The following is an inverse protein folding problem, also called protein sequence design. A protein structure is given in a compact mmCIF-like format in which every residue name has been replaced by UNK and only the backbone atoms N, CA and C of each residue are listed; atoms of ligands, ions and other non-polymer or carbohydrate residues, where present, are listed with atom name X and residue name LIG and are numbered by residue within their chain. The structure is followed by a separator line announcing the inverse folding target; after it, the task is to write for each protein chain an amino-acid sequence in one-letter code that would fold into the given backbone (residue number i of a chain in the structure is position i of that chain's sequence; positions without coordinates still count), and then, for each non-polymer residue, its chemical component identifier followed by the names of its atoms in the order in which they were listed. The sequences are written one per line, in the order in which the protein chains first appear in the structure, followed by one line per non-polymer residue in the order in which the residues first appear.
data_IF_422621809362
#
_entry.id   IF_422621809362
#
_cell.length_a   1.000
_cell.length_b   1.000
_cell.length_c   1.000
_cell.angle_alpha   90.00
_cell.angle_beta   90.00
_cell.angle_gamma   90.00
#
_symmetry.space_group_name_H-M   'P 1'
#
loop_
_entity.id
_entity.type
_entity.pdbx_description
1 polymer ?
#
# COMPACT_ATOMS: atom_id res chain seq x y z
N UNK A 1 7.46 6.53 -25.87
CA UNK A 1 6.25 6.47 -25.62
C UNK A 1 5.60 7.13 -24.73
N UNK A 2 4.58 8.17 -24.87
CA UNK A 2 4.50 9.01 -23.57
C UNK A 2 3.72 8.35 -22.84
N UNK A 3 4.59 8.48 -21.31
CA UNK A 3 3.65 8.00 -19.92
C UNK A 3 2.21 9.04 -20.12
N UNK A 4 0.92 8.61 -19.95
CA UNK A 4 0.65 9.46 -19.99
C UNK A 4 0.49 9.33 -18.22
N UNK A 5 0.13 10.64 -17.66
CA UNK A 5 0.11 11.17 -16.46
C UNK A 5 -1.02 10.62 -16.15
N UNK A 6 -1.42 9.66 -15.17
CA UNK A 6 -2.56 9.79 -14.30
C UNK A 6 -3.21 10.45 -13.29
N UNK A 7 -4.18 11.11 -13.33
CA UNK A 7 -4.75 12.40 -12.15
C UNK A 7 -5.83 11.77 -11.60
N UNK A 8 -6.53 13.00 -10.86
CA UNK A 8 -7.57 12.13 -9.52
C UNK A 8 -8.53 12.00 -10.37
N UNK A 9 -9.04 12.73 -11.83
CA UNK A 9 -9.96 12.47 -12.42
C UNK A 9 -9.97 10.80 -13.31
N UNK A 10 -8.94 10.55 -13.64
CA UNK A 10 -8.46 9.07 -14.08
C UNK A 10 -8.86 8.05 -13.65
N UNK A 11 -9.38 8.09 -11.86
CA UNK A 11 -9.96 7.37 -10.79
C UNK A 11 -11.45 7.51 -10.35
N UNK A 12 -12.21 8.39 -11.20
CA UNK A 12 -13.61 8.59 -11.18
C UNK A 12 -14.39 7.26 -11.41
N UNK A 13 -14.88 7.15 -10.96
CA UNK A 13 -16.02 5.64 -11.44
C UNK A 13 -16.93 5.92 -12.64
N UNK A 14 -16.43 5.39 -13.52
CA UNK A 14 -17.41 5.46 -14.69
C UNK A 14 -18.75 4.76 -14.71
N UNK A 15 -19.57 5.00 -15.44
CA UNK A 15 -21.30 5.14 -15.13
C UNK A 15 -21.84 3.99 -14.11
N UNK A 16 -22.22 4.75 -13.18
CA UNK A 16 -23.33 3.75 -12.08
C UNK A 16 -24.18 2.64 -12.28
N UNK A 17 -24.49 2.84 -13.10
CA UNK A 17 -25.26 1.37 -13.75
C UNK A 17 -24.44 0.42 -14.25
N UNK A 18 -23.57 0.29 -14.40
CA UNK A 18 -22.63 -0.62 -14.74
C UNK A 18 -21.95 -1.92 -13.28
N UNK A 19 -22.43 -1.55 -12.02
CA UNK A 19 -21.92 -2.06 -11.33
C UNK A 19 -22.69 -2.76 -9.94
N UNK A 20 -23.61 -3.37 -10.69
CA UNK A 20 -24.88 -4.15 -10.04
C UNK A 20 -24.54 -5.84 -9.79
N UNK A 21 -23.79 -6.48 -8.95
CA UNK A 21 -23.56 -7.80 -8.75
C UNK A 21 -21.63 -7.86 -9.43
N UNK A 22 -21.21 -6.39 -9.87
CA UNK A 22 -20.11 -6.86 -10.70
C UNK A 22 -18.94 -5.96 -9.37
N UNK A 23 -17.29 -6.07 -9.89
CA UNK A 23 -16.65 -5.41 -9.00
C UNK A 23 -16.65 -3.86 -10.15
N UNK A 24 -16.40 -2.48 -9.15
CA UNK A 24 -15.99 -1.21 -9.67
C UNK A 24 -14.95 -1.11 -10.86
N UNK A 25 -15.37 -0.70 -11.53
CA UNK A 25 -14.30 -0.86 -13.14
C UNK A 25 -13.25 -0.24 -12.97
N UNK A 26 -12.35 -0.53 -13.40
CA UNK A 26 -10.94 0.27 -13.27
C UNK A 26 -10.60 -0.05 -14.99
N UNK A 27 -9.81 1.17 -15.35
CA UNK A 27 -9.44 1.62 -16.57
C UNK A 27 -7.97 0.50 -16.67
N UNK A 28 -7.87 -0.12 -17.61
CA UNK A 28 -6.58 -1.14 -18.02
C UNK A 28 -5.27 -0.47 -17.71
N UNK A 29 -5.10 1.27 -18.29
CA UNK A 29 -3.70 1.49 -18.18
C UNK A 29 -3.62 2.08 -16.75
N UNK A 30 -4.60 1.86 -16.00
CA UNK A 30 -4.39 2.41 -14.07
C UNK A 30 -4.37 0.62 -13.64
N UNK A 31 -4.79 -0.73 -13.93
CA UNK A 31 -4.59 -1.53 -13.67
C UNK A 31 -2.83 -2.11 -14.29
N UNK A 32 -2.24 -1.37 -15.56
CA UNK A 32 -1.12 -2.20 -15.83
C UNK A 32 -0.06 -0.89 -14.88
N UNK A 33 -0.30 0.31 -14.51
CA UNK A 33 0.56 0.91 -13.97
C UNK A 33 0.52 0.78 -12.48
N UNK A 34 -0.49 0.10 -12.19
CA UNK A 34 -0.44 -0.54 -10.27
C UNK A 34 -0.11 -1.55 -10.45
N UNK A 35 -0.18 -2.48 -11.05
CA UNK A 35 0.59 -3.77 -11.22
C UNK A 35 2.12 -3.67 -11.51
N UNK A 36 2.72 -2.95 -12.08
CA UNK A 36 3.73 -2.68 -12.42
C UNK A 36 4.50 -1.51 -10.98
N UNK A 37 3.91 -0.83 -10.29
CA UNK A 37 4.29 -0.14 -9.14
C UNK A 37 4.37 0.88 -9.24
N UNK A 38 4.02 1.67 -10.67
CA UNK A 38 4.35 3.20 -11.30
C UNK A 38 3.36 3.76 -10.85
N UNK A 39 2.11 3.80 -10.57
CA UNK A 39 1.03 4.57 -9.98
C UNK A 39 1.28 5.32 -8.41
N UNK A 40 1.06 6.59 -8.76
CA UNK A 40 0.95 7.27 -7.49
C UNK A 40 0.39 7.23 -6.48
N UNK A 41 -1.35 6.76 -6.56
CA UNK A 41 -2.54 6.42 -5.94
C UNK A 41 -2.78 4.86 -5.78
N UNK A 42 -1.90 3.50 -5.42
CA UNK A 42 -2.09 2.22 -5.76
C UNK A 42 -3.63 1.82 -4.96
N UNK A 43 -4.04 2.61 -3.37
CA UNK A 43 -5.07 2.55 -2.88
C UNK A 43 -6.22 3.05 -3.07
N UNK A 44 -6.28 3.88 -4.59
CA UNK A 44 -7.33 4.05 -5.68
C UNK A 44 -7.96 2.92 -6.22
N UNK A 45 -6.99 1.94 -6.59
CA UNK A 45 -7.68 0.51 -6.91
C UNK A 45 -7.55 -0.58 -5.96
N UNK A 46 -5.90 -0.73 -5.46
CA UNK A 46 -6.08 -1.99 -4.31
C UNK A 46 -6.42 -1.51 -3.27
N UNK A 47 -6.80 -2.71 -2.12
CA UNK A 47 -7.70 -2.40 -1.09
C UNK A 47 -9.20 -2.98 -1.64
N UNK A 48 -9.49 -2.43 -0.42
CA UNK A 48 -11.55 -2.11 -0.55
C UNK A 48 -12.43 -0.61 -1.01
N UNK A 49 -13.39 -0.96 -2.10
CA UNK A 49 -13.75 -0.24 -2.57
C UNK A 49 -15.61 -0.22 -2.21
N UNK A 50 -15.99 0.48 -1.35
CA UNK A 50 -17.24 0.14 -1.17
C UNK A 50 -18.10 1.31 -2.66
N UNK A 51 -19.53 0.04 -3.46
CA UNK A 51 -20.15 1.42 -4.55
C UNK A 51 -21.40 1.80 -3.53
N UNK A 52 -21.81 2.43 -4.58
CA UNK A 52 -23.62 3.30 -3.80
C UNK A 52 -24.62 2.20 -3.60
N UNK A 53 -24.48 0.68 -4.09
CA UNK A 53 -25.33 -0.74 -3.97
C UNK A 53 -25.43 -1.16 -2.91
N UNK A 54 -23.66 -0.81 -2.41
CA UNK A 54 -23.33 -1.44 -0.68
C UNK A 54 -22.77 -2.63 -0.81
N UNK A 55 -21.98 -3.03 -2.23
CA UNK A 55 -21.01 -4.03 -2.55
C UNK A 55 -20.06 -3.48 -2.41
N UNK A 56 -18.82 -4.09 -2.01
CA UNK A 56 -17.33 -4.06 -2.14
C UNK A 56 -16.47 -5.17 -2.89
N UNK A 57 -15.58 -4.32 -3.86
CA UNK A 57 -14.76 -4.85 -4.73
C UNK A 57 -13.65 -4.54 -3.80
N UNK A 58 -13.28 -5.98 -3.66
CA UNK A 58 -11.77 -6.12 -3.08
C UNK A 58 -10.55 -6.35 -4.74
N UNK A 59 -9.50 -5.70 -4.12
CA UNK A 59 -8.28 -6.08 -5.41
C UNK A 59 -7.06 -5.54 -4.50
N UNK A 60 -5.84 -6.96 -4.96
CA UNK A 60 -5.26 -7.13 -3.98
C UNK A 60 -4.15 -8.09 -4.95
N UNK A 61 -3.01 -6.92 -5.14
CA UNK A 61 -1.53 -7.06 -6.02
C UNK A 61 -0.74 -8.13 -5.26
N UNK A 62 -1.05 -9.73 -5.85
CA UNK A 62 -0.31 -10.52 -4.72
C UNK A 62 0.31 -11.50 -6.33
N UNK A 63 1.47 -11.33 -6.06
CA UNK A 63 2.64 -11.84 -6.90
C UNK A 63 2.82 -13.58 -6.69
N UNK A 64 3.75 -14.38 -7.74
CA UNK A 64 3.88 -15.53 -7.47
C UNK A 64 2.47 -16.51 -6.46
N UNK A 65 1.61 -16.22 -6.71
CA UNK A 65 0.34 -17.18 -5.65
C UNK A 65 -0.08 -17.85 -6.62
N UNK A 66 -1.00 -19.07 -6.38
CA UNK A 66 -1.92 -20.38 -6.92
C UNK A 66 -3.22 -19.80 -7.11
N UNK A 67 -3.84 -18.92 -6.18
CA UNK A 67 -4.93 -18.81 -6.06
C UNK A 67 -4.83 -17.76 -4.60
N UNK A 68 -5.83 -16.99 -4.71
CA UNK A 68 -6.43 -15.74 -3.65
C UNK A 68 -7.73 -15.70 -3.21
N UNK A 69 -7.89 -16.37 -2.20
CA UNK A 69 -9.36 -16.30 -1.44
C UNK A 69 -9.25 -14.56 -0.45
N UNK A 70 -10.52 -13.75 -0.44
CA UNK A 70 -10.87 -13.03 0.70
C UNK A 70 -11.58 -13.69 1.88
N UNK A 71 -10.72 -13.94 3.27
CA UNK A 71 -11.36 -14.31 4.36
C UNK A 71 -12.10 -13.52 5.19
N UNK A 72 -13.72 -13.50 5.45
CA UNK A 72 -13.87 -12.16 5.95
C UNK A 72 -14.53 -13.57 7.47
N UNK A 73 -15.21 -12.53 8.85
CA UNK A 73 -15.58 -13.22 9.87
C UNK A 73 -16.84 -14.85 9.36
N UNK A 74 -17.58 -14.56 8.45
CA UNK A 74 -18.38 -15.60 7.87
C UNK A 74 -18.25 -16.48 6.48
N UNK A 75 -17.62 -15.39 5.87
CA UNK A 75 -17.38 -15.83 4.28
C UNK A 75 -15.99 -16.47 3.83
N UNK A 76 -15.40 -17.29 2.85
CA UNK A 76 -14.60 -17.40 2.11
C UNK A 76 -15.03 -17.00 0.55
N UNK A 77 -14.38 -16.20 0.11
CA UNK A 77 -15.14 -15.06 -0.99
C UNK A 77 -13.40 -15.55 -2.04
N UNK A 78 -13.23 -16.46 -2.91
CA UNK A 78 -12.30 -16.49 -4.00
C UNK A 78 -12.28 -15.19 -4.85
N UNK A 79 -11.00 -15.21 -5.76
CA UNK A 79 -10.35 -14.05 -6.17
C UNK A 79 -10.67 -14.70 -7.63
N UNK A 80 -10.74 -13.87 -8.36
CA UNK A 80 -10.36 -13.72 -10.09
C UNK A 80 -9.22 -12.81 -10.17
N UNK A 81 -8.27 -13.21 -11.07
CA UNK A 81 -7.19 -12.48 -11.96
C UNK A 81 -7.79 -11.37 -12.59
N UNK A 82 -7.99 -9.82 -12.32
CA UNK A 82 -7.94 -8.71 -13.39
C UNK A 82 -7.36 -8.98 -14.29
N UNK A 83 -5.89 -8.52 -13.59
CA UNK A 83 -4.63 -8.09 -14.66
C UNK A 83 -3.16 -8.40 -14.15
N UNK A 84 -2.54 -9.42 -15.05
CA UNK A 84 -1.41 -9.37 -14.34
C UNK A 84 -1.84 -10.48 -12.94
N UNK A 85 -0.95 -9.84 -12.35
CA UNK A 85 -1.00 -10.54 -10.68
C UNK A 85 -2.45 -9.73 -9.84
N UNK A 86 -2.89 -8.92 -10.49
CA UNK A 86 -3.73 -7.90 -9.54
C UNK A 86 -4.95 -9.01 -9.77
N UNK A 87 -5.55 -8.97 -8.35
CA UNK A 87 -6.49 -10.25 -7.92
C UNK A 87 -8.33 -9.26 -7.75
N UNK A 88 -9.35 -9.50 -7.94
CA UNK A 88 -10.45 -9.25 -7.55
C UNK A 88 -11.77 -10.05 -7.71
N UNK A 89 -12.79 -9.85 -6.67
CA UNK A 89 -13.56 -10.41 -6.36
C UNK A 89 -14.71 -9.02 -5.12
N UNK A 90 -15.57 -9.90 -4.77
CA UNK A 90 -16.89 -8.81 -4.36
C UNK A 90 -17.10 -9.58 -3.27
N UNK A 91 -17.32 -8.48 -2.05
CA UNK A 91 -18.13 -9.03 -0.67
C UNK A 91 -19.07 -8.12 -0.86
N UNK A 92 -19.94 -8.65 0.18
CA UNK A 92 -21.59 -8.05 0.15
C UNK A 92 -21.03 -7.45 1.59
N UNK A 93 -21.23 -5.85 1.88
CA UNK A 93 -21.01 -5.35 3.26
C UNK A 93 -22.49 -6.04 4.09
N UNK A 94 -22.00 -6.41 5.34
CA UNK A 94 -23.02 -6.56 6.14
C UNK A 94 -23.73 -5.28 6.84
N UNK A 95 -23.09 -4.10 6.84
CA UNK A 95 -23.39 -3.33 7.46
C UNK A 95 -23.51 -2.29 6.14
N UNK A 96 -24.76 -1.20 6.22
CA UNK A 96 -24.77 -0.08 4.55
C UNK A 96 -23.52 0.77 5.25
N UNK A 97 -23.03 0.87 4.45
CA UNK A 97 -21.49 1.97 4.08
C UNK A 97 -20.60 1.32 4.76
N UNK A 98 -20.28 0.16 4.89
CA UNK A 98 -18.96 -0.14 6.03
C UNK A 98 -18.50 -1.56 5.25
N UNK A 99 -17.63 -1.03 5.56
CA UNK A 99 -16.31 -2.39 4.50
C UNK A 99 -16.09 -3.48 5.45
N UNK A 100 -16.33 -5.03 5.58
CA UNK A 100 -16.40 -5.89 6.35
C UNK A 100 -14.87 -5.49 6.93
N UNK A 101 -14.13 -6.24 7.96
CA UNK A 101 -13.01 -6.67 8.05
C UNK A 101 -12.51 -8.08 7.38
N UNK A 102 -11.65 -8.30 6.62
CA UNK A 102 -11.06 -9.33 6.36
C UNK A 102 -9.31 -9.69 5.82
N UNK A 103 -9.27 -11.05 5.59
CA UNK A 103 -7.47 -11.20 5.30
C UNK A 103 -7.67 -12.31 4.16
N UNK A 104 -6.30 -12.28 3.63
CA UNK A 104 -5.85 -12.50 2.22
C UNK A 104 -5.65 -13.96 2.82
N UNK A 105 -6.35 -15.13 2.13
CA UNK A 105 -5.72 -16.39 2.05
C UNK A 105 -5.04 -16.33 0.79
N UNK A 106 -3.51 -16.22 0.81
CA UNK A 106 -2.75 -16.88 -0.24
C UNK A 106 -2.61 -18.05 -0.22
N UNK A 107 -2.89 -19.18 -1.41
CA UNK A 107 -2.50 -20.32 -1.66
C UNK A 107 -1.25 -20.54 -2.78
N UNK A 108 -0.18 -20.77 -1.74
CA UNK A 108 1.12 -21.36 -2.51
C UNK A 108 1.54 -22.81 -3.05
N UNK A 109 2.70 -23.13 -3.63
CA UNK A 109 3.28 -23.71 -3.95
C UNK A 109 4.01 -25.10 -2.52
N UNK A 110 4.06 -24.05 -1.78
CA UNK A 110 4.69 -24.95 -0.17
C UNK A 110 3.46 -24.51 0.78
N UNK A 111 2.02 -24.00 0.67
CA UNK A 111 1.28 -24.04 1.74
C UNK A 111 0.22 -22.81 1.28
N UNK A 112 -0.37 -22.72 2.72
CA UNK A 112 -1.47 -21.92 2.41
C UNK A 112 -1.10 -20.67 3.65
N UNK A 113 -1.14 -19.19 3.54
CA UNK A 113 -0.61 -18.09 4.13
C UNK A 113 -1.99 -17.49 4.07
N UNK A 114 -2.15 -16.52 5.79
CA UNK A 114 -3.33 -15.48 5.55
C UNK A 114 -2.65 -14.60 6.18
N UNK A 115 -2.50 -13.13 5.64
CA UNK A 115 -2.09 -11.89 5.95
C UNK A 115 -3.25 -11.37 5.87
N UNK A 116 -2.64 -9.74 6.57
CA UNK A 116 -3.76 -8.47 6.46
C UNK A 116 -3.41 -7.75 4.63
N UNK A 117 -3.98 -6.78 4.46
CA UNK A 117 -4.03 -6.00 3.23
C UNK A 117 -3.42 -5.07 3.28
N UNK A 118 -2.04 -4.66 2.46
CA UNK A 118 -1.81 -3.51 3.07
C UNK A 118 -2.22 -2.30 2.67
N UNK A 119 -3.13 -2.43 1.49
CA UNK A 119 -3.98 -1.40 0.56
C UNK A 119 -5.52 -0.94 1.79
N UNK A 120 -5.82 -1.65 3.04
CA UNK A 120 -6.78 -1.29 3.46
C UNK A 120 -6.51 -0.44 4.60
N UNK A 121 -5.60 0.12 4.13
CA UNK A 121 -5.37 0.69 5.98
C UNK A 121 -5.36 2.00 5.34
N UNK A 122 -6.22 3.37 5.93
CA UNK A 122 -6.06 4.69 6.21
C UNK A 122 -5.30 5.57 6.30
N UNK A 123 -4.71 6.59 5.62
CA UNK A 123 -3.66 7.65 6.11
C UNK A 123 -2.86 7.71 7.37
N UNK A 124 -2.24 7.59 7.75
CA UNK A 124 -1.88 8.03 9.21
C UNK A 124 -1.20 9.57 9.28
N UNK A 125 -1.09 10.18 8.21
CA UNK A 125 -0.88 11.53 8.20
C UNK A 125 -1.74 12.40 7.42
N UNK A 126 -2.80 13.04 8.62
CA UNK A 126 -4.04 14.18 7.74
C UNK A 126 -3.50 15.55 8.03
N UNK A 127 -3.64 16.03 7.62
CA UNK A 127 -3.67 17.68 6.83
C UNK A 127 -2.76 18.60 7.89
N UNK A 128 -2.86 18.04 9.37
CA UNK A 128 -1.71 18.78 10.37
C UNK A 128 -0.89 18.36 10.12
N UNK A 129 -0.34 16.76 9.90
CA UNK A 129 0.87 16.44 10.08
C UNK A 129 1.34 17.05 8.74
N UNK A 130 0.91 16.80 7.64
CA UNK A 130 1.21 17.12 6.35
C UNK A 130 1.77 18.90 6.03
N UNK A 131 0.69 19.96 7.21
CA UNK A 131 1.37 20.82 7.29
C UNK A 131 2.82 21.10 7.89
N UNK A 132 2.80 20.57 9.45
CA UNK A 132 4.15 20.08 9.87
C UNK A 132 4.96 19.50 9.45
N UNK A 133 5.27 18.66 8.49
CA UNK A 133 6.37 18.20 7.38
C UNK A 133 6.85 19.45 6.29
N UNK A 134 5.90 20.48 6.28
CA UNK A 134 5.67 21.11 5.09
C UNK A 134 6.86 22.74 5.65
N UNK A 135 6.12 23.09 7.35
CA UNK A 135 6.27 24.01 7.89
C UNK A 135 7.57 23.86 9.31
N UNK A 136 7.93 22.58 9.61
CA UNK A 136 8.77 22.57 10.53
C UNK A 136 10.20 22.22 10.29
N UNK A 137 11.17 21.56 11.57
CA UNK A 137 12.42 21.86 11.39
C UNK A 137 12.73 20.30 11.33
N UNK A 138 13.87 19.76 11.21
CA UNK A 138 14.25 18.82 11.21
C UNK A 138 13.87 17.31 12.30
N UNK A 139 13.49 17.93 13.45
CA UNK A 139 12.81 17.16 14.77
C UNK A 139 11.40 16.97 14.11
N UNK A 140 10.86 17.82 13.57
CA UNK A 140 9.33 17.68 13.11
C UNK A 140 9.17 16.65 11.90
N UNK A 141 10.30 15.99 10.85
CA UNK A 141 10.54 15.30 10.10
C UNK A 141 11.06 14.08 10.57
N UNK A 142 12.13 13.82 11.34
CA UNK A 142 12.18 12.74 12.29
C UNK A 142 10.87 11.80 12.81
N UNK A 143 10.43 12.72 13.32
CA UNK A 143 9.25 12.23 13.89
C UNK A 143 7.79 11.77 13.28
N UNK A 144 7.62 12.36 11.93
CA UNK A 144 6.99 12.00 11.12
C UNK A 144 7.02 11.26 9.97
N UNK A 145 8.26 11.14 9.00
CA UNK A 145 8.71 10.75 8.04
C UNK A 145 9.69 9.21 8.75
N UNK A 146 9.92 8.56 7.94
CA UNK A 146 10.57 7.33 8.01
C UNK A 146 9.94 5.82 8.56
N UNK A 147 10.37 4.97 9.12
CA UNK A 147 9.85 3.74 9.49
C UNK A 147 9.32 3.98 10.71
N UNK A 148 7.59 3.75 10.98
CA UNK A 148 6.97 3.24 12.25
C UNK A 148 5.98 1.90 12.70
N UNK A 149 6.93 1.54 13.11
CA UNK A 149 5.84 0.61 14.30
C UNK A 149 4.49 1.01 14.57
N UNK A 150 3.29 0.53 14.07
CA UNK A 150 1.88 0.74 14.37
C UNK A 150 1.04 -0.57 14.51
N UNK A 151 0.04 -0.44 16.05
CA UNK A 151 -0.50 -1.54 15.79
C UNK A 151 -2.03 -0.83 15.77
N UNK A 152 -3.00 -1.60 14.80
CA UNK A 152 -4.72 -1.67 14.85
C UNK A 152 -5.18 -2.79 15.13
N UNK A 153 -6.55 -2.61 16.18
CA UNK A 153 -7.62 -3.87 16.48
C UNK A 153 -8.26 -3.43 15.30
N UNK A 154 -8.45 -4.83 15.40
CA UNK A 154 -9.40 -5.10 14.36
C UNK A 154 -10.58 -6.33 14.89
N UNK A 155 -11.80 -6.24 14.59
CA UNK A 155 -12.53 -7.54 14.54
C UNK A 155 -12.50 -8.92 14.20
N UNK A 156 -11.07 -9.03 13.58
CA UNK A 156 -10.66 -10.47 13.62
C UNK A 156 -9.09 -10.60 14.03
N UNK A 157 -8.88 -9.57 14.74
CA UNK A 157 -7.45 -9.56 15.47
C UNK A 157 -6.48 -8.87 15.73
N UNK A 158 -5.78 -8.33 16.69
CA UNK A 158 -4.38 -7.14 16.34
C UNK A 158 -3.78 -7.37 15.35
N UNK A 159 -3.65 -6.22 14.12
CA UNK A 159 -2.56 -5.95 13.17
C UNK A 159 -1.17 -4.90 13.47
N UNK A 160 -0.26 -5.63 13.78
CA UNK A 160 1.04 -5.27 13.85
C UNK A 160 1.53 -5.04 12.11
N UNK A 161 2.39 -4.28 12.47
CA UNK A 161 3.21 -3.76 10.95
C UNK A 161 3.84 -2.53 11.58
N UNK A 162 4.71 -1.70 9.97
CA UNK A 162 5.16 -0.99 9.96
C UNK A 162 4.62 0.40 8.82
N UNK A 163 4.20 1.34 9.33
CA UNK A 163 4.26 2.64 8.52
C UNK A 163 5.47 3.18 8.05
N UNK A 164 5.44 3.07 6.18
CA UNK A 164 6.86 3.98 5.81
C UNK A 164 6.09 5.33 5.51
N UNK A 165 6.66 6.48 5.50
CA UNK A 165 6.35 7.44 5.14
C UNK A 165 8.00 8.10 4.66
N UNK A 166 7.84 8.92 3.39
CA UNK A 166 8.70 9.86 2.68
C UNK A 166 9.00 10.56 2.01
N UNK A 167 9.10 11.63 1.92
CA UNK A 167 9.26 13.25 1.52
C UNK A 167 10.00 12.78 0.37
N UNK A 168 9.52 12.94 -1.20
CA UNK A 168 10.00 12.76 -2.33
C UNK A 168 9.50 13.05 -3.65
N UNK A 169 9.04 15.19 -3.47
CA UNK A 169 7.84 15.37 -4.39
C UNK A 169 8.28 15.10 -5.87
N UNK A 170 9.61 14.81 -6.13
CA UNK A 170 9.73 14.97 -7.87
C UNK A 170 9.53 13.18 -8.41
N UNK A 171 9.64 12.41 -7.65
CA UNK A 171 9.69 10.84 -7.79
C UNK A 171 7.97 11.14 -8.57
N UNK A 172 8.22 10.13 -9.65
CA UNK A 172 6.86 9.71 -10.29
C UNK A 172 6.00 8.16 -9.35
N UNK A 173 6.69 7.32 -9.15
CA UNK A 173 6.35 6.39 -7.80
C UNK A 173 7.47 6.13 -6.94
N UNK A 174 6.94 5.95 -5.86
CA UNK A 174 7.62 5.29 -4.47
C UNK A 174 7.31 3.79 -4.50
N UNK A 175 8.48 2.93 -3.76
CA UNK A 175 8.13 1.77 -3.04
C UNK A 175 8.70 1.62 -1.76
N UNK A 176 8.74 0.94 -1.67
CA UNK A 176 9.40 0.02 -0.27
C UNK A 176 9.83 -1.23 -0.56
N UNK A 177 10.99 -1.67 -0.67
CA UNK A 177 11.83 -3.08 -0.42
C UNK A 177 12.89 -3.13 1.01
N UNK A 178 12.41 -4.45 1.21
CA UNK A 178 13.35 -4.96 2.56
C UNK A 178 13.32 -6.38 2.12
N UNK A 179 13.64 -6.86 3.73
CA UNK A 179 13.28 -8.38 4.30
C UNK A 179 12.03 -8.79 3.94
N UNK A 180 11.05 -8.31 4.46
CA UNK A 180 9.80 -8.97 4.13
C UNK A 180 8.74 -8.62 3.12
N UNK A 181 9.82 -8.61 1.45
CA UNK A 181 9.25 -8.82 0.56
C UNK A 181 10.43 -8.99 -0.10
N UNK A 182 11.88 -9.70 0.19
CA UNK A 182 12.50 -10.15 -0.25
C UNK A 182 13.41 -8.82 -1.56
N UNK A 183 13.39 -8.03 -0.94
CA UNK A 183 13.96 -6.53 -1.42
C UNK A 183 13.25 -6.95 -3.07
N UNK A 184 11.84 -6.58 -3.04
CA UNK A 184 11.00 -6.80 -4.18
C UNK A 184 10.32 -5.25 -4.18
N UNK A 185 10.63 -4.20 -3.94
CA UNK A 185 9.60 -2.69 -3.63
C UNK A 185 8.56 -2.93 -4.83
N UNK A 186 7.96 -3.96 -6.04
CA UNK A 186 7.12 -3.75 -6.78
C UNK A 186 5.57 -4.34 -6.18
N UNK A 187 5.47 -5.13 -5.05
CA UNK A 187 4.70 -5.46 -4.13
C UNK A 187 4.33 -4.20 -3.14
N UNK A 188 5.00 -3.73 -3.10
CA UNK A 188 4.52 -2.66 -2.10
C UNK A 188 4.97 -1.08 -2.45
N UNK A 189 4.20 -0.65 -3.57
CA UNK A 189 3.80 0.95 -3.92
C UNK A 189 3.08 1.73 -3.16
N UNK A 190 4.00 2.90 -3.14
CA UNK A 190 3.45 3.70 -1.82
C UNK A 190 2.45 4.79 -2.56
N UNK A 191 1.07 5.51 -1.81
CA UNK A 191 0.91 6.42 -1.83
C UNK A 191 1.42 7.43 -2.01
N UNK A 192 1.00 8.62 -2.58
CA UNK A 192 1.32 9.81 -2.97
C UNK A 192 0.43 10.81 -1.96
N UNK A 193 0.65 11.51 -0.68
CA UNK A 193 -0.71 12.63 -0.56
C UNK A 193 -1.05 13.82 -0.57
N UNK A 194 -1.93 13.60 -1.72
CA UNK A 194 -2.29 14.57 -2.20
C UNK A 194 -1.08 15.59 -3.18
N UNK A 195 -0.56 16.88 -3.04
CA UNK A 195 0.57 17.12 -4.01
C UNK A 195 1.20 17.51 -2.91
N UNK A 196 1.50 16.79 -1.87
CA UNK A 196 2.44 17.60 -0.65
C UNK A 196 3.55 16.69 -1.25
N UNK A 197 4.18 15.91 -1.81
CA UNK A 197 5.36 15.03 -2.30
C UNK A 197 5.07 13.92 -1.17
N UNK A 198 4.52 13.89 -0.28
CA UNK A 198 4.76 12.89 1.23
C UNK A 198 4.24 11.95 -0.02
N UNK A 199 5.07 10.46 0.29
CA UNK A 199 4.65 9.09 0.21
C UNK A 199 4.73 8.40 1.60
N UNK A 200 3.35 7.51 1.16
CA UNK A 200 3.30 6.32 2.56
C UNK A 200 2.37 5.10 2.14
N UNK A 201 2.62 4.31 3.23
CA UNK A 201 2.06 2.97 3.20
C UNK A 201 2.04 2.38 4.24
N UNK A 202 1.55 1.66 5.09
CA UNK A 202 1.51 0.43 5.93
C UNK A 202 1.30 -0.52 5.42
N UNK A 203 2.55 -1.47 6.27
CA UNK A 203 2.70 -2.99 5.67
C UNK A 203 2.50 -3.73 6.83
N UNK A 204 1.31 -4.34 7.33
CA UNK A 204 1.29 -5.64 8.04
C UNK A 204 2.27 -6.56 8.39
N UNK A 205 2.70 -6.86 9.56
CA UNK A 205 3.24 -8.03 9.79
C UNK A 205 5.39 -7.84 9.42
N UNK A 206 5.19 -6.26 9.31
CA UNK A 206 6.75 -6.10 9.16
C UNK A 206 7.39 -5.54 10.57
N UNK A 207 8.15 -6.54 10.99
CA UNK A 207 8.64 -6.22 12.41
C UNK A 207 9.67 -4.83 12.67
N UNK A 208 9.66 -4.42 13.76
CA UNK A 208 11.06 -3.76 14.34
C UNK A 208 12.06 -4.58 14.33
N UNK A 209 13.03 -3.95 13.54
CA UNK A 209 14.15 -4.65 13.16
C UNK A 209 14.63 -4.87 11.95
N UNK A 210 13.81 -4.89 11.13
CA UNK A 210 13.51 -5.04 9.70
C UNK A 210 14.48 -4.33 8.46
N UNK A 211 14.76 -4.79 7.94
CA UNK A 211 16.12 -3.86 6.66
C UNK A 211 14.79 -3.27 5.85
N UNK A 212 14.91 -2.10 5.28
CA UNK A 212 14.39 -1.73 4.19
C UNK A 212 15.32 -0.60 3.40
N UNK A 213 15.05 -0.25 2.72
CA UNK A 213 15.06 0.86 1.25
C UNK A 213 13.59 1.59 1.00
N UNK A 214 14.03 2.89 0.06
CA UNK A 214 12.81 3.10 -0.53
C UNK A 214 13.30 2.69 -2.11
N UNK A 215 12.33 2.50 -3.05
CA UNK A 215 12.84 2.88 -4.26
C UNK A 215 11.59 3.62 -5.08
N UNK A 216 12.60 4.41 -5.76
CA UNK A 216 11.97 5.80 -6.36
C UNK A 216 11.72 5.77 -8.05
N UNK A 217 10.89 6.20 -8.63
CA UNK A 217 10.71 6.19 -10.10
C UNK A 217 11.44 7.41 -10.60
N UNK A 218 11.92 7.59 -11.30
CA UNK A 218 12.61 8.70 -11.33
C UNK A 218 12.25 9.22 -12.80
N UNK A 219 11.80 10.68 -13.15
CA UNK A 219 11.38 11.35 -14.42
C UNK A 219 12.24 10.69 -15.41
N UNK A 220 13.29 10.15 -15.61
CA UNK A 220 14.01 9.81 -16.46
C UNK A 220 13.19 8.41 -16.89
N UNK A 221 12.24 7.63 -16.17
CA UNK A 221 11.73 6.26 -16.05
C UNK A 221 12.57 5.21 -15.26
N UNK A 222 13.64 5.78 -14.97
CA UNK A 222 14.27 4.65 -14.27
C UNK A 222 14.35 4.46 -12.40
N UNK A 223 13.93 3.63 -11.67
CA UNK A 223 13.81 3.18 -10.39
C UNK A 223 15.28 3.02 -10.15
N UNK A 224 15.53 3.60 -8.82
CA UNK A 224 16.84 3.87 -8.12
C UNK A 224 16.32 3.65 -6.77
N UNK A 225 17.59 3.27 -5.84
CA UNK A 225 17.12 3.00 -4.43
C UNK A 225 18.09 4.05 -3.84
N UNK A 226 17.13 4.07 -2.65
CA UNK A 226 17.72 5.31 -1.60
C UNK A 226 17.67 4.92 -0.08
N UNK A 227 18.53 5.20 0.70
CA UNK A 227 18.35 5.11 2.09
C UNK A 227 17.09 6.05 2.38
N UNK A 228 16.52 5.87 3.66
CA UNK A 228 15.44 6.72 4.34
C UNK A 228 16.36 8.26 4.39
N UNK A 229 16.04 8.74 4.26
CA UNK A 229 16.66 10.83 4.68
C UNK A 229 17.00 10.54 5.77
N UNK A 230 15.63 10.33 6.48
CA UNK A 230 15.52 10.19 8.05
C UNK A 230 15.89 8.93 8.56
N UNK A 231 16.42 7.72 8.35
CA UNK A 231 16.18 6.84 8.50
C UNK A 231 17.30 6.31 9.51
N UNK A 232 17.55 5.17 10.31
CA UNK A 232 18.13 4.55 11.58
C UNK A 232 18.92 3.75 10.69
N UNK A 233 20.21 4.05 10.22
CA UNK A 233 21.18 3.11 9.23
C UNK A 233 21.15 1.64 10.13
N UNK A 234 21.78 0.75 9.80
CA UNK A 234 22.29 -0.68 9.89
C UNK A 234 23.58 0.09 10.14
N UNK A 235 24.36 -0.47 11.41
CA UNK A 235 25.98 -0.54 11.94
C UNK A 235 26.81 -1.56 11.26
N UNK A 236 25.92 -2.70 10.58
CA UNK A 236 26.92 -3.97 10.35
C UNK A 236 26.69 -3.20 8.33
N UNK A 237 25.74 -2.65 7.83
CA UNK A 237 26.24 -3.02 6.47
C UNK A 237 26.50 -1.64 5.93
N UNK A 238 27.05 -1.89 4.86
CA UNK A 238 27.96 -0.69 4.53
C UNK A 238 27.37 -0.17 3.22
N UNK A 239 26.13 -0.18 2.64
CA UNK A 239 25.52 -0.05 1.82
C UNK A 239 24.23 1.24 2.04
N UNK A 240 24.39 1.18 3.25
CA UNK A 240 23.00 2.30 3.93
C UNK A 240 21.70 1.89 3.56
N UNK A 241 21.95 0.44 4.11
CA UNK A 241 20.45 -0.07 4.62
C UNK A 241 19.59 0.52 5.54
N UNK A 242 18.58 1.04 6.08
CA UNK A 242 17.77 1.47 6.90
C UNK A 242 17.30 0.38 7.55
N UNK A 243 16.91 0.26 9.01
CA UNK A 243 16.41 -0.73 10.03
C UNK A 243 15.05 -0.14 10.56
N UNK A 244 14.15 -0.69 10.65
CA UNK A 244 12.74 -0.44 11.56
C UNK A 244 12.98 -0.16 13.17
N UNK A 245 13.52 0.83 13.62
CA UNK A 245 13.73 1.13 14.89
C UNK A 245 12.27 1.06 16.02
N UNK A 246 12.36 0.57 16.89
CA UNK A 246 11.25 0.83 18.15
C UNK A 246 10.36 1.95 18.29
N UNK A 247 8.81 2.43 18.61
CA UNK A 247 8.60 3.16 18.84
C UNK A 247 9.77 4.06 20.56
N UNK A 248 9.88 5.70 20.50
CA UNK A 248 10.29 5.83 21.45
C UNK A 248 11.95 5.70 21.55
N UNK A 249 12.82 5.15 20.35
CA UNK A 249 13.92 5.23 20.66
C UNK A 249 14.43 6.53 20.37
N UNK A 250 15.22 7.13 21.62
CA UNK A 250 16.13 8.18 21.23
C UNK A 250 17.78 7.76 21.04
N UNK A 251 18.26 8.33 19.63
CA UNK A 251 19.38 8.19 19.09
C UNK A 251 20.59 8.38 20.18
#
# INVERSE_FOLDING_TARGET
MGSTRLDAEDYAPHRLEDSLGAPLHVRPEILEAVERGEDKSPHAVLGPHLNLLGHVSVRTLQREVLAINILTATDTVPLTREHGDIWVGLLEALEIGRVPDYRIQRIESDGVRIIDDPYRHTPRLGELELHRIRTGGMDTLELLLGAHPQHYSSPMGEVEGTGFVVSQAEALAVRVCGDFNIWNGSSHAMRRLGLSGIWEIFIPGVPTGAKYRFEYLEPTGTWVEYADPVGHYSTEDPDSICVVQPEGFEA
#
